data_IF_980316621669
#
_entry.id   IF_980316621669
#
_cell.length_a   1.000
_cell.length_b   1.000
_cell.length_c   1.000
_cell.angle_alpha   90.00
_cell.angle_beta   90.00
_cell.angle_gamma   90.00
#
_symmetry.space_group_name_H-M   'P 1'
#
loop_
_entity.id
_entity.type
_entity.pdbx_description
1 polymer ?
#
# COMPACT_ATOMS: atom_id res chain seq x y z
N UNK A 1 -15.33 9.72 3.65
CA UNK A 1 -15.12 8.28 3.45
C UNK A 1 -14.92 7.44 2.68
N UNK A 2 -14.05 6.50 3.10
CA UNK A 2 -13.16 5.33 2.04
C UNK A 2 -14.11 4.57 2.06
N UNK A 3 -14.86 3.63 0.73
CA UNK A 3 -15.89 2.87 0.95
C UNK A 3 -15.61 1.29 1.20
N UNK A 4 -14.28 1.26 1.91
CA UNK A 4 -13.99 -0.02 1.91
C UNK A 4 -14.06 -0.06 3.62
N UNK A 5 -15.08 -1.27 3.73
CA UNK A 5 -15.27 -1.52 4.82
C UNK A 5 -14.14 -2.53 6.21
N UNK A 6 -13.68 -2.44 7.52
CA UNK A 6 -12.44 -2.64 7.87
C UNK A 6 -12.71 -4.33 7.82
N UNK A 7 -14.26 -5.25 7.61
CA UNK A 7 -13.75 -6.51 7.13
C UNK A 7 -13.29 -6.70 5.86
N UNK A 8 -13.56 -6.01 5.12
CA UNK A 8 -12.68 -6.32 3.68
C UNK A 8 -11.53 -5.79 3.90
N UNK A 9 -10.50 -5.13 4.83
CA UNK A 9 -9.08 -5.22 4.70
C UNK A 9 -8.34 -6.73 5.45
N UNK A 10 -9.46 -6.57 6.50
CA UNK A 10 -9.16 -8.33 7.17
C UNK A 10 -8.95 -9.17 6.72
N UNK A 11 -9.91 -9.44 5.57
CA UNK A 11 -10.03 -10.89 4.91
C UNK A 11 -8.96 -10.95 3.82
N UNK A 12 -8.59 -9.47 2.93
CA UNK A 12 -7.38 -8.90 2.30
C UNK A 12 -6.53 -9.59 2.80
N UNK A 13 -6.19 -9.39 4.44
CA UNK A 13 -5.01 -9.60 5.38
C UNK A 13 -5.34 -11.29 5.36
N UNK A 14 -6.10 -11.84 5.96
CA UNK A 14 -6.16 -13.37 6.12
C UNK A 14 -6.05 -13.83 5.09
N UNK A 15 -6.10 -13.42 4.18
CA UNK A 15 -5.71 -14.22 2.57
C UNK A 15 -4.67 -14.19 1.61
N UNK A 16 -3.57 -13.29 2.62
CA UNK A 16 -2.09 -13.33 1.72
C UNK A 16 -2.21 -12.29 0.77
N UNK A 17 -3.23 -11.70 0.18
CA UNK A 17 -3.46 -10.80 -0.81
C UNK A 17 -2.75 -9.48 -1.01
N UNK A 18 -3.03 -8.82 0.23
CA UNK A 18 -1.99 -7.67 0.39
C UNK A 18 -0.43 -7.59 1.43
N UNK A 19 0.08 -7.98 0.13
CA UNK A 19 1.39 -7.45 0.72
C UNK A 19 2.15 -6.05 1.40
N UNK A 20 2.54 -6.51 2.77
CA UNK A 20 3.21 -5.80 3.82
C UNK A 20 4.16 -4.65 3.29
N UNK A 21 4.27 -3.58 3.61
CA UNK A 21 5.00 -2.10 2.88
C UNK A 21 4.49 -1.72 1.74
N UNK A 22 3.84 -2.76 0.91
CA UNK A 22 2.67 -2.09 -0.34
C UNK A 22 1.42 -1.68 -0.26
N UNK A 23 0.46 -1.86 0.34
CA UNK A 23 -0.73 -2.06 0.43
C UNK A 23 -0.89 -1.17 1.78
N UNK A 24 0.09 -1.65 2.83
CA UNK A 24 -0.11 -0.87 4.24
C UNK A 24 1.34 -0.84 5.20
N UNK A 25 1.82 0.24 5.24
CA UNK A 25 3.00 -0.20 6.40
C UNK A 25 2.46 0.36 7.85
N UNK A 26 3.57 -0.37 8.40
CA UNK A 26 3.26 0.11 9.74
C UNK A 26 4.19 1.49 10.43
N UNK A 27 3.53 2.48 10.26
CA UNK A 27 4.40 4.08 10.75
C UNK A 27 4.92 3.34 12.09
N UNK A 28 4.18 2.94 13.07
CA UNK A 28 5.10 2.47 13.97
C UNK A 28 3.87 1.39 14.77
N UNK A 29 4.59 1.41 16.28
CA UNK A 29 4.18 -0.34 16.77
C UNK A 29 2.22 -0.38 16.70
N UNK A 30 1.89 0.96 17.12
CA UNK A 30 -0.06 1.25 16.95
C UNK A 30 -0.56 1.90 16.07
N UNK A 31 0.40 2.43 14.94
CA UNK A 31 -0.13 2.89 13.76
C UNK A 31 -0.09 1.97 11.94
N UNK A 32 -0.92 1.40 11.72
CA UNK A 32 -1.17 0.90 10.43
C UNK A 32 -1.87 2.25 9.55
N UNK A 33 -1.01 1.85 8.54
CA UNK A 33 -1.56 2.78 7.27
C UNK A 33 -1.88 2.20 5.90
N UNK A 34 -2.89 2.39 5.98
CA UNK A 34 -3.33 1.76 4.73
C UNK A 34 -3.16 2.93 3.29
N UNK A 35 -2.72 2.28 2.14
CA UNK A 35 -2.44 2.70 1.12
C UNK A 35 -4.16 2.36 0.24
N UNK A 36 -5.18 3.02 0.83
CA UNK A 36 -6.27 3.00 -0.07
C UNK A 36 -6.60 3.09 -1.47
N UNK A 37 -5.30 3.75 -2.02
CA UNK A 37 -5.93 4.23 -3.73
C UNK A 37 -5.27 3.07 -4.28
N UNK A 38 -4.26 2.54 -3.65
CA UNK A 38 -3.67 0.98 -4.69
C UNK A 38 -4.61 -0.36 -4.48
N UNK A 39 -5.48 -0.20 -3.02
CA UNK A 39 -6.30 -1.32 -2.78
C UNK A 39 -7.56 -1.07 -3.62
N UNK A 40 -7.83 -0.11 -4.21
CA UNK A 40 -8.81 0.11 -4.56
C UNK A 40 -8.55 -0.14 -6.22
N UNK A 41 -7.35 0.49 -6.38
CA UNK A 41 -7.09 0.39 -7.95
C UNK A 41 -7.02 -1.37 -7.92
N UNK A 42 -6.44 -2.45 -7.32
CA UNK A 42 -6.54 -3.62 -7.37
C UNK A 42 -7.41 -4.32 -7.21
N UNK A 43 -8.51 -3.61 -6.65
CA UNK A 43 -10.07 -4.40 -6.28
C UNK A 43 -10.69 -4.33 -8.00
N UNK A 44 -10.55 -2.95 -8.59
CA UNK A 44 -10.72 -3.06 -10.00
C UNK A 44 -9.86 -3.63 -11.62
N UNK A 45 -8.78 -3.50 -10.64
CA UNK A 45 -7.96 -4.02 -11.84
C UNK A 45 -7.42 -5.86 -11.99
N UNK A 46 -7.71 -6.00 -10.89
CA UNK A 46 -7.53 -7.54 -10.20
C UNK A 46 -8.13 -9.10 -11.23
N UNK A 47 -9.30 -8.55 -11.51
CA UNK A 47 -10.38 -9.31 -12.47
C UNK A 47 -10.14 -9.42 -14.10
N UNK A 48 -9.88 -7.91 -14.20
CA UNK A 48 -9.67 -7.05 -15.92
C UNK A 48 -8.29 -7.09 -16.58
N UNK A 49 -7.74 -6.60 -15.71
CA UNK A 49 -6.40 -5.86 -15.92
C UNK A 49 -5.10 -5.77 -14.99
N UNK A 50 -4.31 -7.01 -14.60
CA UNK A 50 -2.96 -6.95 -13.81
C UNK A 50 -2.24 -5.81 -14.38
N UNK A 51 -1.91 -5.63 -15.38
CA UNK A 51 -0.91 -5.22 -16.28
C UNK A 51 -1.26 -3.52 -15.62
N UNK A 52 -2.30 -3.07 -15.46
CA UNK A 52 -2.99 -1.68 -15.02
C UNK A 52 -2.37 -1.48 -13.40
N UNK A 53 -2.43 -2.50 -12.46
CA UNK A 53 -2.16 -1.92 -11.40
C UNK A 53 -0.58 -2.42 -11.20
N UNK A 54 0.10 -2.94 -11.96
CA UNK A 54 1.66 -3.32 -11.70
C UNK A 54 2.20 -1.21 -11.83
N UNK A 55 1.31 -0.98 -12.70
CA UNK A 55 1.84 0.16 -13.09
C UNK A 55 1.71 0.81 -12.07
N UNK A 56 0.41 0.69 -11.47
CA UNK A 56 -0.22 1.89 -10.30
C UNK A 56 1.05 1.75 -9.03
N UNK A 57 1.55 0.52 -8.95
CA UNK A 57 2.70 0.10 -7.95
C UNK A 57 4.01 0.57 -8.38
N UNK A 58 4.26 0.76 -9.57
CA UNK A 58 5.09 1.41 -9.77
C UNK A 58 5.36 3.03 -10.17
N UNK A 59 4.37 3.54 -10.18
CA UNK A 59 4.07 4.97 -9.87
C UNK A 59 4.14 5.51 -8.70
N UNK A 60 3.55 4.25 -7.75
CA UNK A 60 3.48 4.96 -5.89
C UNK A 60 4.94 4.24 -5.53
N UNK A 61 5.60 3.52 -5.75
CA UNK A 61 6.98 3.69 -5.61
C UNK A 61 7.92 4.32 -5.83
N UNK A 62 8.19 4.84 -7.26
CA UNK A 62 8.13 6.04 -7.54
C UNK A 62 7.97 7.11 -7.09
N UNK A 63 6.72 7.59 -6.75
CA UNK A 63 6.32 8.83 -6.17
C UNK A 63 6.99 8.81 -4.30
N UNK A 64 7.05 7.53 -4.05
CA UNK A 64 7.90 7.24 -2.59
C UNK A 64 8.31 8.05 -2.01
N UNK A 65 9.12 9.55 -1.79
CA UNK A 65 10.20 10.12 -1.16
C UNK A 65 10.83 8.95 0.13
N UNK A 66 10.67 7.69 0.13
CA UNK A 66 11.45 7.19 1.03
C UNK A 66 12.73 6.24 0.01
N UNK A 67 12.23 6.25 -1.79
CA UNK A 67 13.40 5.97 -2.27
C UNK A 67 14.36 7.40 -2.05
N UNK A 68 13.97 8.46 -2.03
CA UNK A 68 14.57 9.65 -1.90
C UNK A 68 15.27 9.65 -0.44
N UNK A 69 16.57 9.02 -0.11
CA UNK A 69 17.01 9.27 1.20
C UNK A 69 16.35 9.81 2.50
N UNK A 70 16.08 8.30 3.24
CA UNK A 70 16.65 8.47 4.64
C UNK A 70 18.12 8.31 4.92
N UNK A 71 18.52 9.96 4.67
CA UNK A 71 19.72 10.20 5.41
C UNK A 71 19.45 10.81 6.55
N UNK A 72 19.75 9.33 7.56
CA UNK A 72 19.32 9.72 8.76
C UNK A 72 20.97 10.33 9.07
N UNK A 73 20.58 11.72 9.01
CA UNK A 73 21.82 12.71 9.76
C UNK A 73 21.12 12.39 11.47
N UNK A 74 22.07 11.01 12.34
CA UNK A 74 22.15 10.97 13.38
C UNK A 74 23.49 11.61 13.39
N UNK A 75 23.88 12.35 14.55
CA UNK A 75 25.28 12.80 14.51
C UNK A 75 25.37 14.23 14.43
N UNK A 76 25.54 15.60 15.13
CA UNK A 76 25.59 15.73 16.19
C UNK A 76 24.97 16.62 16.93
#
# INVERSE_FOLDING_TARGET
MTGLSPETLKKYRLEGILEKDIYWVVINSRVIRYNISLILDWMQNKDSNPQAHIRAIENYLSSLPSAQKKSRTNRC
#
